data_IF_121155217405
#
_entry.id   IF_121155217405
#
_cell.length_a   1.000
_cell.length_b   1.000
_cell.length_c   1.000
_cell.angle_alpha   90.00
_cell.angle_beta   90.00
_cell.angle_gamma   90.00
#
_symmetry.space_group_name_H-M   'P 1'
#
loop_
_entity.id
_entity.type
_entity.pdbx_description
1 polymer ?
#
# COMPACT_ATOMS: atom_id res chain seq x y z
N UNK A 1 1.80 8.00 -10.51
CA UNK A 1 1.22 6.90 -10.86
C UNK A 1 -0.43 7.46 -10.80
N UNK A 2 -0.48 7.00 -12.47
CA UNK A 2 -1.60 6.66 -12.85
C UNK A 2 -2.11 6.16 -13.99
N UNK A 3 -3.44 5.83 -14.27
CA UNK A 3 -3.87 5.86 -15.32
C UNK A 3 -3.74 6.98 -16.01
N UNK A 4 -2.42 7.23 -16.47
CA UNK A 4 -2.53 9.00 -17.34
C UNK A 4 -3.54 9.00 -18.48
N UNK A 5 -4.90 9.71 -17.72
CA UNK A 5 -6.31 9.80 -18.42
C UNK A 5 -5.72 10.71 -19.39
N UNK A 6 -5.02 11.83 -19.33
CA UNK A 6 -4.30 12.76 -19.80
C UNK A 6 -3.49 12.01 -21.46
N UNK A 7 -3.37 11.31 -21.46
CA UNK A 7 -2.93 10.74 -22.97
C UNK A 7 -4.39 9.90 -23.30
N UNK A 8 -4.94 9.23 -22.75
CA UNK A 8 -6.65 9.10 -23.60
C UNK A 8 -7.96 9.75 -24.09
N UNK A 9 -7.34 10.85 -23.38
CA UNK A 9 -8.76 12.14 -24.02
C UNK A 9 -8.17 12.53 -25.43
N UNK A 10 -6.75 12.61 -25.95
CA UNK A 10 -6.86 12.67 -27.40
C UNK A 10 -6.82 11.87 -28.72
N UNK A 11 -7.18 10.94 -28.54
CA UNK A 11 -7.95 10.38 -30.19
C UNK A 11 -9.21 10.47 -30.00
N UNK A 12 -9.60 11.53 -29.81
CA UNK A 12 -11.10 12.22 -30.36
C UNK A 12 -11.24 11.91 -31.88
N UNK A 13 -10.08 11.39 -33.05
CA UNK A 13 -9.94 11.56 -34.36
C UNK A 13 -10.10 9.30 -34.53
N UNK A 14 -10.49 8.60 -34.45
CA UNK A 14 -11.17 7.79 -35.62
C UNK A 14 -12.46 7.35 -35.65
N UNK A 15 -12.99 7.35 -36.92
CA UNK A 15 -12.88 6.57 -38.44
C UNK A 15 -13.52 5.04 -38.07
N UNK A 16 -14.75 4.80 -38.90
CA UNK A 16 -15.26 3.74 -38.74
C UNK A 16 -14.41 2.63 -39.04
N UNK A 17 -14.40 1.58 -37.76
CA UNK A 17 -13.58 0.54 -37.99
C UNK A 17 -14.29 -0.89 -37.18
N UNK A 18 -15.49 -1.04 -37.86
CA UNK A 18 -16.37 -2.07 -37.21
C UNK A 18 -15.80 -3.62 -37.32
N UNK A 19 -13.90 -4.03 -37.89
CA UNK A 19 -13.65 -5.15 -38.45
C UNK A 19 -12.62 -5.58 -37.33
N UNK A 20 -12.12 -4.75 -36.40
CA UNK A 20 -10.78 -4.62 -35.07
C UNK A 20 -11.47 -5.63 -34.42
N UNK A 21 -12.33 -5.59 -34.23
CA UNK A 21 -13.31 -6.17 -32.90
C UNK A 21 -13.07 -7.56 -32.38
N UNK A 22 -12.87 -8.93 -33.79
CA UNK A 22 -12.35 -10.07 -33.40
C UNK A 22 -10.72 -10.57 -33.47
N UNK A 23 -10.26 -9.51 -33.38
CA UNK A 23 -8.36 -9.86 -33.64
C UNK A 23 -7.85 -9.79 -32.06
N UNK A 24 -8.69 -9.13 -31.22
CA UNK A 24 -8.12 -8.33 -30.02
C UNK A 24 -8.79 -9.72 -29.26
N UNK A 25 -9.82 -10.18 -29.52
CA UNK A 25 -10.45 -11.09 -27.95
C UNK A 25 -9.01 -12.07 -28.15
N UNK A 26 -8.53 -12.47 -28.65
CA UNK A 26 -7.09 -13.36 -28.89
C UNK A 26 -5.89 -12.45 -27.69
N UNK A 27 -5.84 -11.50 -27.94
CA UNK A 27 -4.51 -10.69 -27.08
C UNK A 27 -5.05 -10.19 -25.23
N UNK A 28 -6.61 -10.22 -25.27
CA UNK A 28 -7.01 -10.22 -23.56
C UNK A 28 -6.47 -11.19 -22.72
N UNK A 29 -6.28 -12.45 -22.99
CA UNK A 29 -5.40 -13.10 -21.78
C UNK A 29 -3.96 -13.01 -22.20
N UNK A 30 -3.43 -12.57 -22.95
CA UNK A 30 -1.65 -12.60 -23.40
C UNK A 30 -1.68 -10.85 -22.28
N UNK A 31 -2.24 -10.35 -22.39
CA UNK A 31 -1.91 -8.94 -21.60
C UNK A 31 -2.25 -8.98 -20.22
N UNK A 32 -3.24 -9.65 -19.81
CA UNK A 32 -3.26 -10.00 -18.39
C UNK A 32 -2.29 -10.87 -18.15
N UNK A 33 -1.77 -11.83 -18.85
CA UNK A 33 -0.74 -12.60 -18.52
C UNK A 33 0.47 -11.84 -18.29
N UNK A 34 0.97 -10.64 -19.20
CA UNK A 34 1.86 -9.74 -18.76
C UNK A 34 1.64 -8.52 -18.00
N UNK A 35 0.26 -8.39 -17.70
CA UNK A 35 -0.12 -7.36 -16.39
C UNK A 35 0.59 -8.26 -15.04
N UNK A 36 0.32 -9.92 -15.12
CA UNK A 36 0.71 -10.54 -13.94
C UNK A 36 1.79 -10.70 -14.12
N UNK A 37 2.45 -10.92 -14.54
CA UNK A 37 4.18 -11.44 -14.90
C UNK A 37 4.72 -10.13 -14.52
N UNK A 38 4.77 -9.02 -15.12
CA UNK A 38 5.25 -7.96 -14.68
C UNK A 38 5.04 -7.78 -13.08
N UNK A 39 4.51 -7.67 -12.55
CA UNK A 39 4.14 -8.13 -11.08
C UNK A 39 4.71 -8.89 -9.83
N UNK A 40 4.60 -10.44 -10.84
CA UNK A 40 5.32 -11.91 -10.39
C UNK A 40 7.00 -11.37 -10.65
N UNK A 41 7.51 -10.58 -11.65
CA UNK A 41 8.84 -10.40 -12.09
C UNK A 41 9.36 -9.57 -10.85
N UNK A 42 8.98 -8.64 -10.66
CA UNK A 42 8.72 -7.25 -9.54
C UNK A 42 8.99 -8.16 -7.78
N UNK A 43 7.97 -8.89 -7.67
CA UNK A 43 8.02 -9.66 -6.67
C UNK A 43 9.18 -10.94 -6.01
N UNK A 44 9.67 -11.58 -7.42
CA UNK A 44 11.06 -12.38 -7.40
C UNK A 44 12.34 -11.59 -7.02
N UNK A 45 11.97 -10.01 -7.69
CA UNK A 45 13.57 -9.55 -7.71
C UNK A 45 13.57 -8.79 -6.45
N UNK A 46 12.44 -8.44 -5.73
CA UNK A 46 12.44 -7.85 -4.37
C UNK A 46 13.04 -8.66 -3.00
N UNK A 47 14.23 -8.14 -3.25
CA UNK A 47 15.22 -8.72 -2.01
C UNK A 47 14.55 -9.16 -0.65
N UNK A 48 13.48 -8.01 -0.15
CA UNK A 48 12.88 -7.93 1.36
C UNK A 48 11.90 -9.38 1.07
N UNK A 49 11.29 -9.80 -0.12
CA UNK A 49 10.57 -10.48 -0.33
C UNK A 49 11.11 -12.01 -0.58
N UNK A 50 12.49 -11.97 -0.55
CA UNK A 50 13.35 -13.28 -0.78
C UNK A 50 14.32 -13.98 0.43
N UNK A 51 14.56 -14.97 0.87
CA UNK A 51 14.93 -15.85 1.78
C UNK A 51 15.68 -15.21 2.02
N UNK A 52 16.71 -14.57 1.85
CA UNK A 52 17.94 -14.28 1.56
C UNK A 52 18.30 -13.20 3.17
N UNK A 53 17.54 -13.63 4.57
CA UNK A 53 17.80 -13.52 5.35
C UNK A 53 17.81 -11.54 6.20
N UNK A 54 17.04 -10.29 4.98
CA UNK A 54 16.73 -9.45 5.40
C UNK A 54 15.11 -9.49 5.62
N UNK A 55 14.72 -8.40 7.01
CA UNK A 55 13.34 -8.40 7.70
C UNK A 55 12.51 -7.85 6.93
N UNK A 56 11.30 -8.17 6.23
CA UNK A 56 10.65 -7.73 5.41
C UNK A 56 9.83 -6.68 6.01
N UNK A 57 9.42 -6.79 7.59
CA UNK A 57 9.17 -5.58 8.37
C UNK A 57 10.36 -4.44 8.71
N UNK A 58 11.58 -4.68 8.27
CA UNK A 58 12.64 -3.38 8.06
C UNK A 58 11.84 -2.10 7.46
N UNK A 59 12.24 -0.86 8.04
CA UNK A 59 11.66 0.12 7.18
C UNK A 59 11.78 0.53 5.88
N UNK A 60 12.95 -0.54 5.61
CA UNK A 60 13.33 -0.37 4.09
C UNK A 60 12.67 -1.02 3.39
N UNK A 61 12.23 -2.29 3.73
CA UNK A 61 11.50 -3.51 2.90
C UNK A 61 9.34 -2.27 2.74
N UNK A 62 9.32 -1.66 4.08
CA UNK A 62 7.94 -0.89 4.16
C UNK A 62 8.00 -0.19 2.33
N UNK A 63 9.51 0.30 2.32
CA UNK A 63 9.75 1.36 1.29
C UNK A 63 9.35 1.01 0.19
N UNK A 64 10.23 -0.25 0.12
CA UNK A 64 9.40 -1.40 -1.24
C UNK A 64 8.28 -1.79 -1.61
N UNK A 65 7.19 -1.78 -0.62
CA UNK A 65 5.93 -2.06 -0.45
C UNK A 65 5.40 -0.94 -1.64
N UNK A 66 5.82 0.32 -0.96
CA UNK A 66 5.07 1.53 -1.75
C UNK A 66 5.72 1.20 -3.39
N UNK A 67 6.79 1.01 -3.73
CA UNK A 67 7.39 0.25 -4.99
C UNK A 67 6.68 -0.46 -5.92
N UNK A 68 5.99 -1.69 -5.37
CA UNK A 68 5.16 -2.40 -5.64
C UNK A 68 4.23 -2.19 -5.89
N UNK A 69 3.18 -1.20 -4.80
CA UNK A 69 2.11 -0.51 -5.46
C UNK A 69 2.37 -0.07 -6.84
N UNK A 70 3.47 0.74 -7.22
CA UNK A 70 3.59 1.98 -7.88
C UNK A 70 3.68 0.79 -9.41
N UNK A 71 4.74 -0.16 -9.32
CA UNK A 71 4.34 -1.15 -10.54
C UNK A 71 3.26 -1.51 -11.02
N UNK A 72 2.67 -2.29 -9.77
CA UNK A 72 1.27 -2.95 -10.45
C UNK A 72 0.29 -1.81 -10.37
N UNK A 73 0.32 -0.68 -10.32
CA UNK A 73 -0.74 0.42 -10.55
C UNK A 73 -0.34 0.90 -12.11
N UNK A 74 0.76 1.16 -12.45
CA UNK A 74 1.57 0.88 -13.62
C UNK A 74 1.26 -0.17 -14.52
N UNK A 75 1.25 -1.40 -14.15
CA UNK A 75 0.85 -2.33 -14.88
C UNK A 75 -0.29 -2.34 -15.49
N UNK A 76 -1.28 -2.14 -14.58
CA UNK A 76 -2.75 -1.86 -15.20
C UNK A 76 -3.31 -0.71 -15.75
N UNK A 77 -2.81 0.44 -15.66
CA UNK A 77 -2.58 1.08 -16.45
C UNK A 77 -2.14 1.41 -18.21
N UNK A 78 -0.72 0.27 -18.17
CA UNK A 78 -0.57 -0.24 -19.23
C UNK A 78 -1.85 -1.51 -20.16
N UNK A 79 -2.14 -2.57 -19.00
CA UNK A 79 -3.15 -3.41 -19.81
C UNK A 79 -4.34 -2.90 -19.96
N UNK A 80 -4.88 -1.65 -19.50
CA UNK A 80 -6.17 -0.88 -20.26
C UNK A 80 -5.95 -0.28 -21.55
N UNK A 81 -4.49 0.39 -21.60
CA UNK A 81 -4.21 1.10 -23.00
C UNK A 81 -4.11 -0.40 -24.10
N UNK A 82 -3.11 -1.42 -23.73
CA UNK A 82 -3.29 -2.79 -24.82
C UNK A 82 -4.64 -3.04 -24.91
N UNK A 83 -5.37 -3.19 -23.83
CA UNK A 83 -6.76 -4.40 -24.22
C UNK A 83 -8.12 -2.54 -24.92
N UNK A 84 -7.55 -1.80 -25.23
CA UNK A 84 -8.08 -0.59 -25.47
C UNK A 84 -9.72 -0.31 -25.42
N UNK A 85 -9.98 -0.36 -24.00
CA UNK A 85 -10.44 0.09 -22.81
C UNK A 85 -10.36 1.33 -21.62
N UNK A 86 -10.17 2.58 -22.16
CA UNK A 86 -9.99 3.14 -21.05
C UNK A 86 -10.86 3.64 -20.50
N UNK A 87 -10.70 4.01 -19.10
CA UNK A 87 -11.38 4.35 -17.58
C UNK A 87 -12.35 5.00 -18.28
N UNK A 88 -12.84 5.80 -18.92
CA UNK A 88 -14.28 6.81 -19.53
C UNK A 88 -14.94 5.46 -19.94
N UNK A 89 -14.58 4.89 -20.34
CA UNK A 89 -15.47 3.24 -20.80
C UNK A 89 -15.76 2.18 -20.09
N UNK A 90 -15.35 2.02 -18.91
CA UNK A 90 -15.18 1.49 -17.72
C UNK A 90 -16.81 1.26 -17.70
N UNK A 91 -16.88 0.01 -17.55
CA UNK A 91 -18.81 -0.31 -17.03
C UNK A 91 -18.96 -0.05 -15.66
N UNK A 92 -19.80 0.29 -15.39
CA UNK A 92 -20.61 0.67 -13.63
C UNK A 92 -19.98 -0.22 -12.67
N UNK A 93 -19.64 -1.30 -12.55
CA UNK A 93 -19.27 -2.55 -11.75
C UNK A 93 -17.79 -1.82 -11.94
N UNK A 94 -16.89 -2.03 -12.65
CA UNK A 94 -15.47 -1.69 -12.82
C UNK A 94 -15.39 -0.28 -11.96
N UNK A 95 -16.14 0.99 -12.60
CA UNK A 95 -16.20 1.94 -11.93
C UNK A 95 -15.97 2.21 -10.51
N UNK A 96 -17.23 1.52 -10.05
CA UNK A 96 -17.84 1.10 -8.56
C UNK A 96 -16.61 0.35 -7.65
N UNK A 97 -16.11 -0.70 -8.38
CA UNK A 97 -14.90 -1.58 -7.72
C UNK A 97 -14.22 -0.41 -7.31
N UNK A 98 -13.39 0.64 -8.63
CA UNK A 98 -12.33 1.10 -8.41
C UNK A 98 -12.49 2.19 -7.48
N UNK A 99 -13.83 2.71 -7.43
CA UNK A 99 -14.21 3.94 -6.24
C UNK A 99 -14.10 3.56 -5.06
N UNK A 100 -14.64 2.16 -4.63
CA UNK A 100 -14.73 1.49 -3.23
C UNK A 100 -13.38 1.32 -2.79
N UNK A 101 -12.32 0.74 -3.95
CA UNK A 101 -10.70 0.53 -3.65
C UNK A 101 -10.58 1.54 -3.49
N UNK A 102 -10.39 2.94 -4.06
CA UNK A 102 -9.48 3.88 -4.06
C UNK A 102 -10.06 4.90 -2.40
N UNK A 103 -11.09 5.03 -2.30
CA UNK A 103 -11.81 4.99 -0.98
C UNK A 103 -10.87 4.42 -0.32
N UNK A 104 -11.04 3.24 0.17
CA UNK A 104 -10.06 2.42 1.01
C UNK A 104 -8.67 2.41 1.36
N UNK A 105 -8.18 2.88 0.40
CA UNK A 105 -6.69 3.45 0.32
C UNK A 105 -6.73 4.63 0.72
N UNK A 106 -7.73 5.60 0.31
CA UNK A 106 -7.50 7.15 1.35
C UNK A 106 -7.46 6.63 2.84
N UNK A 107 -8.36 6.01 3.51
CA UNK A 107 -8.39 5.48 4.63
C UNK A 107 -7.17 4.39 5.44
N UNK A 108 -6.51 3.98 4.69
CA UNK A 108 -5.44 3.32 5.17
C UNK A 108 -3.96 4.05 5.26
N UNK A 109 -3.96 5.48 3.93
CA UNK A 109 -2.91 5.82 4.04
C UNK A 109 -3.09 6.93 4.83
N UNK A 110 -4.55 7.70 5.37
CA UNK A 110 -4.94 8.18 6.54
C UNK A 110 -4.11 7.72 7.77
N UNK A 111 -4.39 6.19 8.00
CA UNK A 111 -3.78 5.53 8.94
C UNK A 111 -2.66 5.29 9.03
N UNK A 112 -1.35 5.40 8.34
CA UNK A 112 -0.43 5.59 8.28
C UNK A 112 -0.05 7.10 8.24
N UNK A 113 -0.31 8.34 8.20
CA UNK A 113 -0.21 9.23 8.60
C UNK A 113 -0.36 9.69 9.85
N UNK A 114 -1.15 9.07 10.30
CA UNK A 114 -1.59 9.01 12.11
C UNK A 114 -0.62 7.80 12.74
N UNK A 115 0.13 6.80 12.56
CA UNK A 115 0.79 6.10 13.29
C UNK A 115 2.38 6.71 12.96
N UNK A 116 2.77 7.27 11.44
CA UNK A 116 3.56 8.31 11.92
C UNK A 116 3.83 9.76 12.69
N UNK A 117 2.68 10.16 12.53
CA UNK A 117 2.75 11.32 13.33
C UNK A 117 3.01 11.02 15.07
N UNK A 118 2.39 9.58 15.37
CA UNK A 118 2.68 9.03 16.74
C UNK A 118 4.34 8.84 16.75
N UNK A 119 4.66 8.10 15.76
CA UNK A 119 5.88 7.77 16.12
C UNK A 119 7.03 9.27 16.58
N UNK A 120 6.29 10.11 15.32
CA UNK A 120 7.49 11.16 15.69
C UNK A 120 7.06 11.80 16.68
N UNK A 121 5.68 11.92 17.40
CA UNK A 121 5.23 12.45 18.84
C UNK A 121 6.70 11.44 19.58
N UNK A 122 6.64 10.14 19.95
CA UNK A 122 7.69 9.41 20.60
C UNK A 122 9.20 9.87 20.43
N UNK A 123 9.33 10.33 19.39
CA UNK A 123 10.77 10.46 18.84
C UNK A 123 10.87 11.88 19.49
N UNK A 124 10.58 12.57 19.28
CA UNK A 124 10.57 14.20 19.97
C UNK A 124 10.07 14.23 21.61
N UNK A 125 9.79 13.08 22.37
CA UNK A 125 10.34 13.06 23.47
C UNK A 125 11.31 12.23 24.65
N UNK A 126 11.66 11.41 23.19
CA UNK A 126 13.21 10.84 23.33
C UNK A 126 14.46 11.90 22.93
N UNK A 127 13.68 12.74 22.10
CA UNK A 127 15.20 13.54 21.71
C UNK A 127 15.22 14.23 22.68
N UNK A 128 14.81 15.06 23.12
CA UNK A 128 14.39 15.79 24.58
C UNK A 128 15.08 15.33 25.87
N UNK A 129 15.08 14.14 26.29
CA UNK A 129 14.85 13.30 26.95
C UNK A 129 17.22 13.08 26.62
N UNK A 130 17.47 13.31 25.64
CA UNK A 130 18.71 13.05 24.93
C UNK A 130 19.42 14.36 25.42
N UNK A 131 19.25 15.42 24.65
CA UNK A 131 19.81 16.52 25.08
C UNK A 131 19.86 17.35 26.46
N UNK A 132 19.20 16.73 27.20
CA UNK A 132 19.39 17.45 29.01
C UNK A 132 19.14 15.96 29.43
N UNK A 133 19.86 14.93 29.18
CA UNK A 133 20.26 13.42 30.28
C UNK A 133 20.21 13.95 31.56
N UNK A 134 19.26 14.16 32.29
CA UNK A 134 19.03 13.55 33.76
C UNK A 134 18.43 12.54 33.84
N UNK A 135 19.04 11.99 35.59
CA UNK A 135 18.59 10.77 36.11
C UNK A 135 16.83 10.82 35.60
N UNK A 136 16.04 11.85 36.28
CA UNK A 136 15.05 11.67 35.83
C UNK A 136 14.13 11.79 34.61
N UNK A 137 15.00 12.41 33.64
CA UNK A 137 14.63 12.40 32.03
C UNK A 137 14.72 10.59 31.82
N UNK A 138 15.97 10.15 31.78
CA UNK A 138 16.29 8.66 31.55
C UNK A 138 15.06 8.23 31.69
N UNK A 139 14.83 8.03 33.73
CA UNK A 139 14.00 7.26 33.82
C UNK A 139 12.17 7.45 33.62
N UNK A 140 11.95 8.71 32.71
CA UNK A 140 10.88 8.69 32.01
C UNK A 140 10.91 8.27 30.50
N UNK A 141 12.24 7.73 30.06
CA UNK A 141 11.83 7.48 28.32
C UNK A 141 11.15 5.79 28.43
N UNK A 142 10.34 5.90 27.46
CA UNK A 142 9.07 4.63 27.69
C UNK A 142 9.72 4.38 26.24
N UNK A 143 8.94 2.82 25.87
CA UNK A 143 8.68 2.08 24.87
C UNK A 143 7.83 3.08 23.68
N UNK A 144 8.37 2.85 22.65
CA UNK A 144 7.32 3.27 21.45
C UNK A 144 6.12 2.55 21.90
N UNK A 145 5.09 3.05 21.97
CA UNK A 145 3.46 2.32 22.36
C UNK A 145 3.08 1.29 21.34
N UNK A 146 2.68 0.34 21.36
CA UNK A 146 1.55 -0.13 20.20
C UNK A 146 0.07 0.51 20.25
N UNK A 147 -0.07 0.84 18.83
CA UNK A 147 -1.64 1.34 18.77
C UNK A 147 -2.58 0.74 17.91
N UNK A 148 -3.51 0.49 18.43
CA UNK A 148 -4.51 -0.41 17.48
C UNK A 148 -5.30 1.16 17.24
N UNK A 149 -5.56 1.36 15.48
CA UNK A 149 -5.97 2.40 14.79
C UNK A 149 -7.59 2.51 14.88
N UNK A 150 -7.99 1.05 14.95
CA UNK A 150 -9.39 0.77 15.01
C UNK A 150 -9.92 1.32 13.75
N UNK A 151 -9.48 0.48 12.76
CA UNK A 151 -9.87 0.84 11.02
C UNK A 151 -11.20 0.53 10.70
N UNK A 152 -12.12 1.75 11.29
CA UNK A 152 -13.98 1.60 10.50
C UNK A 152 -13.41 1.47 9.23
N UNK A 153 -13.01 0.40 8.51
CA UNK A 153 -13.02 0.27 6.81
C UNK A 153 -14.56 -0.03 6.76
N UNK A 154 -15.20 -0.01 5.83
CA UNK A 154 -16.22 -0.53 5.63
C UNK A 154 -15.96 -2.02 4.54
N UNK A 155 -16.47 -2.87 5.37
CA UNK A 155 -16.74 -4.34 5.21
C UNK A 155 -17.07 -4.58 3.83
N UNK A 156 -16.58 -5.32 2.75
CA UNK A 156 -16.98 -5.83 1.62
C UNK A 156 -17.47 -7.15 1.78
N UNK A 157 -18.79 -6.54 2.51
CA UNK A 157 -19.87 -8.22 2.16
C UNK A 157 -19.83 -8.70 0.72
N UNK A 158 -19.57 -7.63 -0.30
CA UNK A 158 -19.70 -8.59 -1.46
C UNK A 158 -18.75 -8.99 -1.96
N UNK A 159 -18.30 -10.24 -1.87
CA UNK A 159 -17.73 -11.47 -2.77
C UNK A 159 -18.23 -10.55 -3.91
N UNK A 160 -17.21 -10.70 -5.23
CA UNK A 160 -17.88 -10.59 -6.81
C UNK A 160 -19.06 -10.76 -7.32
N UNK A 161 -20.02 -11.31 -6.60
CA UNK A 161 -20.79 -12.44 -6.63
C UNK A 161 -22.22 -10.90 -6.55
N UNK A 162 -22.04 -9.91 -7.21
CA UNK A 162 -23.37 -9.44 -8.17
C UNK A 162 -23.32 -10.48 -9.41
N UNK A 163 -24.57 -11.14 -9.51
CA UNK A 163 -25.31 -11.68 -10.66
C UNK A 163 -24.83 -11.20 -11.65
N UNK A 164 -24.88 -10.11 -11.93
CA UNK A 164 -24.79 -8.91 -13.62
C UNK A 164 -23.41 -9.80 -14.10
N UNK A 165 -24.10 -9.72 -15.31
CA UNK A 165 -22.99 -10.42 -16.35
C UNK A 165 -22.38 -9.17 -16.55
N UNK A 166 -20.82 -9.22 -16.65
CA UNK A 166 -19.99 -8.34 -17.36
C UNK A 166 -20.05 -7.59 -18.87
N UNK A 167 -20.28 -6.65 -18.61
CA UNK A 167 -20.55 -5.97 -20.01
C UNK A 167 -19.86 -6.30 -20.98
N UNK A 168 -19.13 -6.53 -20.77
CA UNK A 168 -17.91 -6.99 -22.17
C UNK A 168 -16.66 -8.02 -21.62
N UNK A 169 -15.95 -8.44 -22.49
CA UNK A 169 -14.82 -9.29 -21.82
C UNK A 169 -14.01 -8.17 -21.90
N UNK A 170 -13.44 -7.16 -21.86
CA UNK A 170 -12.61 -6.34 -21.75
C UNK A 170 -12.61 -5.79 -20.48
N UNK A 171 -14.03 -5.91 -20.09
CA UNK A 171 -14.53 -5.76 -18.64
C UNK A 171 -14.36 -6.40 -17.74
N UNK A 172 -14.12 -7.85 -17.98
CA UNK A 172 -13.93 -9.17 -17.18
C UNK A 172 -12.38 -8.52 -16.87
N UNK A 173 -11.24 -8.69 -17.68
CA UNK A 173 -10.28 -8.39 -17.69
C UNK A 173 -9.87 -7.17 -16.87
N UNK A 174 -10.28 -6.36 -16.61
CA UNK A 174 -9.95 -5.31 -15.78
C UNK A 174 -10.29 -5.25 -14.56
N UNK A 175 -11.84 -5.78 -14.29
CA UNK A 175 -11.61 -6.18 -13.11
C UNK A 175 -10.79 -7.25 -12.36
N UNK A 176 -10.37 -8.47 -12.85
CA UNK A 176 -9.62 -9.66 -12.64
C UNK A 176 -8.16 -8.56 -12.37
N UNK A 177 -7.87 -7.57 -13.38
CA UNK A 177 -6.49 -6.94 -12.76
C UNK A 177 -6.82 -5.93 -11.93
N UNK A 178 -8.35 -5.17 -11.77
CA UNK A 178 -8.26 -4.56 -10.71
C UNK A 178 -8.04 -5.48 -9.02
N UNK A 179 -8.85 -6.79 -9.37
CA UNK A 179 -9.04 -7.62 -8.19
C UNK A 179 -7.58 -7.83 -7.96
N UNK A 180 -6.37 -8.02 -8.45
CA UNK A 180 -5.15 -8.32 -7.94
C UNK A 180 -4.62 -6.88 -7.54
N UNK A 181 -5.33 -5.68 -8.23
CA UNK A 181 -4.09 -4.54 -7.94
C UNK A 181 -4.74 -3.94 -6.73
N UNK A 182 -5.96 -4.33 -6.05
CA UNK A 182 -6.44 -4.15 -4.72
C UNK A 182 -5.83 -5.21 -3.83
N UNK A 183 -5.72 -6.42 -3.97
CA UNK A 183 -4.91 -7.11 -3.07
C UNK A 183 -3.62 -6.85 -2.49
N UNK A 184 -3.27 -6.77 -3.52
CA UNK A 184 -2.02 -6.21 -3.54
C UNK A 184 -1.39 -4.94 -2.70
N UNK A 185 -1.98 -3.80 -2.88
CA UNK A 185 -2.49 -2.51 -2.09
C UNK A 185 -3.04 -2.77 -1.08
N UNK A 186 -3.40 -3.95 -0.22
CA UNK A 186 -3.85 -3.45 0.89
C UNK A 186 -2.90 -4.49 2.01
N UNK A 187 -2.84 -5.57 1.11
CA UNK A 187 -1.58 -6.76 1.61
C UNK A 187 0.10 -5.41 2.01
N UNK A 188 -0.28 -4.79 0.74
CA UNK A 188 1.40 -3.51 1.19
C UNK A 188 1.02 -2.84 2.10
N UNK A 189 -0.09 -2.21 2.33
CA UNK A 189 -0.15 -0.83 2.79
C UNK A 189 -0.41 -1.57 4.80
N UNK A 190 -1.08 -3.53 4.68
CA UNK A 190 -1.53 -3.51 5.86
C UNK A 190 0.22 -4.03 6.54
N UNK A 191 1.12 -4.36 5.37
CA UNK A 191 2.58 -4.33 6.32
C UNK A 191 3.07 -3.16 6.60
N UNK A 192 2.80 -2.07 5.92
CA UNK A 192 3.13 -1.08 6.34
C UNK A 192 2.91 -0.36 7.73
N UNK A 193 1.51 -0.28 7.82
CA UNK A 193 0.26 -0.01 8.88
C UNK A 193 1.32 -1.22 10.01
N UNK A 194 1.06 -2.72 10.15
CA UNK A 194 1.90 -3.19 11.27
C UNK A 194 2.80 -2.90 11.53
N UNK A 195 4.03 -2.44 10.84
CA UNK A 195 5.09 -2.43 10.88
C UNK A 195 5.49 -1.15 11.72
N UNK A 196 4.29 -0.28 11.68
CA UNK A 196 4.64 1.13 12.71
C UNK A 196 3.85 1.03 13.99
N UNK A 197 2.48 0.36 13.50
CA UNK A 197 1.81 0.58 14.84
C UNK A 197 1.60 -0.59 15.81
N UNK A 198 3.23 -1.43 15.64
CA UNK A 198 3.01 -2.52 15.75
C UNK A 198 2.27 -3.67 16.75
N UNK A 199 0.99 -3.63 15.90
CA UNK A 199 -0.51 -4.39 15.86
C UNK A 199 -0.56 -5.16 14.81
N UNK A 200 -0.76 -6.57 15.15
CA UNK A 200 -1.41 -7.68 14.27
C UNK A 200 -2.58 -7.40 13.96
N UNK A 201 -3.39 -6.76 14.85
CA UNK A 201 -4.73 -7.18 14.42
C UNK A 201 -5.25 -5.79 13.32
N UNK A 202 -4.23 -4.93 12.82
CA UNK A 202 -4.23 -4.38 11.76
C UNK A 202 -4.12 -4.82 10.68
N UNK A 203 -2.91 -5.72 10.29
CA UNK A 203 -3.11 -7.15 9.52
C UNK A 203 -4.16 -7.67 9.67
N UNK A 204 -4.65 -8.00 10.15
CA UNK A 204 -5.34 -8.82 10.10
C UNK A 204 -6.84 -8.84 9.14
N UNK A 205 -6.92 -7.08 10.12
CA UNK A 205 -8.23 -6.79 10.22
C UNK A 205 -8.06 -6.26 7.93
N UNK A 206 -6.91 -5.52 7.46
CA UNK A 206 -6.51 -5.56 6.18
C UNK A 206 -7.28 -6.64 5.19
N UNK A 207 -6.50 -7.84 5.77
CA UNK A 207 -6.57 -9.02 5.05
C UNK A 207 -8.12 -9.73 4.93
N UNK A 208 -8.57 -9.36 5.85
CA UNK A 208 -10.28 -9.46 5.93
C UNK A 208 -11.01 -8.89 5.00
N UNK A 209 -10.67 -7.36 4.89
CA UNK A 209 -10.81 -6.77 3.66
C UNK A 209 -10.50 -7.32 2.56
N UNK A 210 -9.73 -7.85 2.26
CA UNK A 210 -9.49 -8.31 1.22
C UNK A 210 -10.26 -9.68 0.34
N UNK A 211 -10.94 -10.16 1.16
CA UNK A 211 -11.46 -11.47 1.50
C UNK A 211 -10.44 -12.60 1.50
N UNK A 212 -9.52 -12.54 2.05
CA UNK A 212 -8.40 -12.77 2.20
C UNK A 212 -7.00 -12.72 1.04
N UNK A 213 -5.80 -13.71 0.68
CA UNK A 213 -4.93 -13.40 -0.15
C UNK A 213 -4.97 -14.34 -1.27
N UNK A 214 -5.81 -15.13 -1.66
CA UNK A 214 -5.52 -16.81 -2.80
C UNK A 214 -5.12 -16.46 -3.36
N UNK A 215 -4.93 -15.48 -4.21
CA UNK A 215 -4.10 -15.26 -5.67
C UNK A 215 -3.01 -15.83 -5.09
N UNK A 216 -2.68 -16.74 -6.87
CA UNK A 216 -1.13 -17.46 -6.50
C UNK A 216 0.16 -16.65 -6.70
N UNK A 217 -0.02 -15.16 -6.81
CA UNK A 217 0.86 -14.26 -7.08
C UNK A 217 1.49 -13.66 -5.33
N UNK A 218 0.39 -13.26 -4.86
CA UNK A 218 0.27 -13.36 -3.27
C UNK A 218 0.40 -14.04 -2.41
N UNK A 219 -0.12 -15.21 -2.41
CA UNK A 219 -0.55 -16.11 -1.20
C UNK A 219 0.74 -16.83 -0.85
N UNK A 220 1.71 -16.75 -1.65
CA UNK A 220 3.23 -17.24 -1.03
C UNK A 220 3.94 -16.15 -0.33
N UNK A 221 3.51 -14.83 -0.63
CA UNK A 221 4.04 -13.48 -0.02
C UNK A 221 2.97 -13.78 1.62
N UNK A 222 1.88 -13.91 1.36
CA UNK A 222 0.71 -13.72 2.42
C UNK A 222 1.29 -14.80 3.95
N UNK A 223 1.50 -15.62 3.31
CA UNK A 223 1.54 -17.39 4.32
C UNK A 223 3.30 -16.63 4.81
N UNK A 224 3.99 -16.30 4.37
CA UNK A 224 5.53 -15.95 4.85
C UNK A 224 4.98 -14.75 5.59
N UNK A 225 3.99 -13.70 5.35
CA UNK A 225 4.07 -12.64 6.51
C UNK A 225 2.95 -12.78 7.47
N UNK A 226 2.32 -13.75 7.42
CA UNK A 226 1.17 -13.88 8.37
C UNK A 226 2.21 -14.72 9.51
N UNK A 227 2.97 -15.82 9.16
CA UNK A 227 4.08 -15.92 10.10
C UNK A 227 4.79 -14.69 10.62
N UNK A 228 5.63 -14.06 10.43
CA UNK A 228 6.25 -13.01 10.36
C UNK A 228 5.64 -12.28 11.50
N UNK A 229 4.23 -11.81 11.35
CA UNK A 229 3.66 -10.53 11.74
C UNK A 229 3.51 -11.86 12.81
N UNK A 230 2.89 -12.81 13.02
CA UNK A 230 2.46 -13.49 14.45
C UNK A 230 3.63 -13.87 15.28
N UNK A 231 4.49 -13.90 14.86
CA UNK A 231 5.89 -14.03 15.88
C UNK A 231 6.45 -12.29 16.43
N UNK A 232 6.74 -11.43 15.15
CA UNK A 232 6.86 -10.30 15.45
C UNK A 232 6.29 -9.33 14.61
N UNK A 233 5.43 -8.08 15.03
CA UNK A 233 5.07 -6.93 14.41
C UNK A 233 5.43 -5.86 13.84
N UNK A 234 6.52 -5.85 15.07
CA UNK A 234 7.22 -3.93 15.20
C UNK A 234 8.77 -4.08 13.79
N UNK A 235 8.81 -2.76 13.40
CA UNK A 235 9.64 -2.97 12.42
C UNK A 235 10.79 -3.24 13.38
N UNK A 236 11.85 -3.61 12.56
CA UNK A 236 13.25 -3.94 12.95
C UNK A 236 14.01 -2.65 13.61
N UNK A 237 13.53 -1.44 13.17
CA UNK A 237 14.15 -0.17 13.36
C UNK A 237 13.55 0.01 14.64
N UNK A 238 12.18 -0.05 14.87
CA UNK A 238 11.57 0.48 16.06
C UNK A 238 12.18 -0.48 17.05
N UNK A 239 12.02 -1.55 16.90
CA UNK A 239 11.97 -3.17 18.29
C UNK A 239 13.94 -2.52 18.46
N UNK A 240 14.64 -2.15 17.58
CA UNK A 240 16.27 -2.00 18.02
C UNK A 240 16.29 -0.66 18.63
N UNK A 241 15.19 0.25 18.52
CA UNK A 241 15.35 1.20 19.44
C UNK A 241 14.63 0.90 20.89
N UNK A 242 13.31 0.60 20.81
CA UNK A 242 12.73 0.03 21.99
C UNK A 242 13.74 -0.89 22.70
N UNK A 243 14.64 -1.14 22.24
CA UNK A 243 15.77 -2.36 22.95
C UNK A 243 16.81 -1.52 23.22
N UNK A 244 17.18 -0.27 22.89
CA UNK A 244 17.82 0.44 23.86
C UNK A 244 17.12 1.07 24.65
N UNK A 245 16.17 1.62 24.86
CA UNK A 245 15.59 2.66 25.62
C UNK A 245 15.23 1.12 26.89
N UNK A 246 15.10 0.23 26.47
CA UNK A 246 14.60 -0.66 27.91
C UNK A 246 16.14 -0.59 28.71
N UNK A 247 17.08 -0.85 28.13
CA UNK A 247 18.62 -0.59 28.54
C UNK A 247 19.29 0.54 29.27
N UNK A 248 18.72 2.26 28.75
CA UNK A 248 19.23 3.05 28.85
C UNK A 248 19.31 3.35 30.86
N UNK A 249 17.89 2.96 31.49
CA UNK A 249 17.86 3.60 32.62
C UNK A 249 18.67 2.28 33.67
N UNK A 250 18.76 1.35 33.01
CA UNK A 250 19.81 0.36 34.08
C UNK A 250 21.33 0.52 33.59
N UNK A 251 21.86 1.12 32.68
CA UNK A 251 23.29 1.15 32.26
C UNK A 251 24.11 2.20 33.28
N UNK A 252 25.00 1.52 33.33
CA UNK A 252 26.09 2.39 34.67
C UNK A 252 26.84 3.74 33.45
N UNK A 253 26.58 3.40 32.16
CA UNK A 253 27.27 4.49 31.54
C UNK A 253 25.87 5.32 30.60
N UNK A 254 25.56 6.09 30.77
CA UNK A 254 24.12 6.00 30.33
C UNK A 254 24.77 7.19 28.98
N UNK A 255 25.45 7.65 28.91
CA UNK A 255 26.24 8.62 28.03
C UNK A 255 26.56 7.86 26.78
N UNK A 256 26.87 6.24 27.13
CA UNK A 256 26.99 5.03 25.52
C UNK A 256 26.00 4.66 25.26
N UNK A 257 25.11 4.40 25.60
CA UNK A 257 23.41 4.04 25.22
C UNK A 257 22.83 5.38 24.92
N UNK A 258 23.51 6.76 25.33
CA UNK A 258 22.34 7.71 24.67
C UNK A 258 22.85 8.09 23.45
N UNK A 259 24.16 7.90 23.30
CA UNK A 259 24.49 8.07 21.98
C UNK A 259 24.57 6.98 20.61
N UNK A 260 24.40 5.92 21.65
CA UNK A 260 23.73 4.79 20.51
C UNK A 260 22.29 5.14 19.96
N UNK A 261 21.26 5.66 20.92
CA UNK A 261 19.52 5.95 20.34
C UNK A 261 19.91 7.05 20.25
N UNK A 262 20.43 7.77 19.92
CA UNK A 262 20.59 9.49 18.85
C UNK A 262 20.80 8.63 17.96
N UNK A 263 21.95 8.15 17.44
CA UNK A 263 22.30 7.46 16.05
C UNK A 263 20.98 6.50 15.56
N UNK A 264 20.60 5.76 16.30
CA UNK A 264 19.29 4.61 15.57
C UNK A 264 17.91 5.57 15.96
N UNK A 265 17.41 6.77 16.64
CA UNK A 265 17.05 8.00 16.05
C UNK A 265 17.15 8.25 14.66
N UNK A 266 18.15 8.92 14.45
CA UNK A 266 18.16 9.51 13.37
C UNK A 266 18.41 8.52 12.40
N UNK A 267 18.45 7.72 12.00
CA UNK A 267 18.32 5.93 10.84
C UNK A 267 16.39 6.15 11.14
N UNK A 268 16.22 5.73 12.08
CA UNK A 268 14.42 6.04 12.19
C UNK A 268 13.97 7.18 11.72
N UNK A 269 14.47 8.49 12.02
CA UNK A 269 14.02 9.58 11.16
C UNK A 269 14.48 9.50 9.87
N UNK A 270 15.14 9.37 9.37
CA UNK A 270 15.26 9.38 8.04
C UNK A 270 14.50 8.57 6.90
N UNK A 271 14.10 7.28 7.64
CA UNK A 271 13.32 6.06 6.83
C UNK A 271 11.73 7.16 6.81
N UNK A 272 11.71 6.78 8.07
CA UNK A 272 10.51 7.49 8.81
C UNK A 272 9.86 8.69 7.70
N UNK A 273 10.79 9.66 7.18
CA UNK A 273 10.27 10.82 6.36
C UNK A 273 10.21 10.26 5.32
N UNK A 274 10.83 9.66 4.53
CA UNK A 274 11.00 8.80 3.04
C UNK A 274 9.38 7.99 3.15
N UNK A 275 8.86 7.56 4.27
CA UNK A 275 7.67 6.86 4.27
C UNK A 275 6.91 7.79 4.46
N UNK A 276 6.76 8.55 5.22
CA UNK A 276 6.27 9.75 4.78
C UNK A 276 5.72 10.60 3.60
N UNK A 277 6.51 10.94 2.94
CA UNK A 277 7.13 11.08 1.59
C UNK A 277 6.04 10.29 0.20
N UNK A 278 6.48 9.12 0.55
CA UNK A 278 6.05 8.24 -0.25
C UNK A 278 4.46 8.31 0.17
N UNK A 279 3.60 7.86 1.18
CA UNK A 279 2.38 7.82 1.41
C UNK A 279 1.77 8.98 1.24
N UNK A 280 2.01 10.48 1.63
CA UNK A 280 1.60 11.80 0.89
C UNK A 280 1.51 11.73 -0.21
N UNK A 281 2.69 11.18 -1.13
CA UNK A 281 3.02 11.00 -2.78
C UNK A 281 1.87 10.42 -3.22
N UNK A 282 0.95 8.95 -2.29
CA UNK A 282 0.48 8.24 -3.10
C UNK A 282 -1.17 8.69 -2.92
N UNK A 283 -1.27 8.69 -1.55
CA UNK A 283 -2.85 10.02 -1.14
C UNK A 283 -3.02 10.84 -2.19
N UNK A 284 -1.79 11.45 -2.86
CA UNK A 284 -2.07 13.06 -3.50
C UNK A 284 -2.72 12.03 -4.60
N UNK A 285 -2.22 11.29 -5.15
CA UNK A 285 -2.59 10.68 -6.49
C UNK A 285 -3.86 9.82 -6.62
N UNK A 286 -3.88 9.25 -5.42
CA UNK A 286 -5.02 8.13 -5.58
C UNK A 286 -6.40 8.99 -5.84
N UNK A 287 -6.16 10.30 -4.54
CA UNK A 287 -7.19 11.07 -4.53
C UNK A 287 -7.59 12.13 -6.40
N UNK A 288 -6.50 12.44 -6.81
CA UNK A 288 -6.40 12.77 -8.06
C UNK A 288 -7.14 12.24 -8.94
N UNK A 289 -6.39 10.84 -9.17
CA UNK A 289 -7.43 9.84 -10.17
C UNK A 289 -8.89 9.72 -9.42
N UNK A 290 -9.64 9.57 -8.15
CA UNK A 290 -10.94 9.47 -8.11
C UNK A 290 -11.63 10.91 -8.53
N UNK A 291 -10.85 12.15 -8.39
CA UNK A 291 -11.18 12.96 -8.30
C UNK A 291 -11.87 12.98 -10.26
N UNK A 292 -11.12 13.04 -11.01
CA UNK A 292 -11.11 13.40 -12.42
C UNK A 292 -11.85 11.98 -12.90
N UNK A 293 -11.81 10.98 -12.04
CA UNK A 293 -13.09 9.63 -12.13
C UNK A 293 -14.63 10.32 -11.98
N UNK A 294 -14.79 10.99 -11.04
CA UNK A 294 -16.02 11.91 -10.40
C UNK A 294 -16.54 12.71 -11.43
N UNK A 295 -15.14 13.48 -11.76
CA UNK A 295 -15.92 14.88 -12.71
C UNK A 295 -15.98 14.21 -14.18
N UNK A 296 -15.37 13.32 -15.01
CA UNK A 296 -15.93 13.06 -15.99
C UNK A 296 -17.03 11.94 -16.21
N UNK A 297 -17.74 11.72 -14.77
CA UNK A 297 -19.17 11.31 -14.84
C UNK A 297 -20.17 12.19 -14.85
N UNK A 298 -19.57 13.42 -14.06
CA UNK A 298 -20.42 14.72 -13.91
C UNK A 298 -20.88 15.21 -15.25
N UNK A 299 -19.45 15.50 -16.34
CA UNK A 299 -19.84 15.77 -17.12
C UNK A 299 -20.78 15.34 -18.30
N UNK A 300 -20.36 14.04 -18.18
CA UNK A 300 -21.49 13.13 -19.12
C UNK A 300 -22.77 12.57 -18.77
N UNK A 301 -23.19 13.56 -17.66
CA UNK A 301 -24.76 13.21 -17.16
C UNK A 301 -25.39 14.67 -17.21
N UNK A 302 -24.61 16.13 -17.94
CA UNK A 302 -25.30 17.32 -17.91
C UNK A 302 -25.23 17.11 -19.44
N UNK A 303 -24.58 16.15 -20.30
CA UNK A 303 -24.42 16.41 -21.90
C UNK A 303 -25.49 15.28 -22.13
N UNK A 304 -26.33 14.37 -21.79
CA UNK A 304 -27.27 13.90 -21.56
C UNK A 304 -28.92 14.38 -21.69
#
# INVERSE_FOLDING_TARGET
MVLQLQNLGRSLKFSSKLEDHRRNLHALPASLHDFRSKISNFVSQASFLNESGSNPLSLAGLLQCFELIDVTSKALAKLAVEIDYPVSTWGGRAIENYLNFSLNLLHLLNAITSSIACLNEAKISIFHACENPTLSAVQKLKRIPSRNLGLDLKEETGLFVTEEKPFSEKETVVLEALRVTKMIAYWALGLILSGFCCDVESYKEIRRLSGGFEDSLIKGLDLRFSQMVESKCVAKEVQELNDILDRVPEAKRWDQEIKKLETRLQVVDNLVQDIEKQSNSLFSQVLATRNQLLDNFRLTKQNK
#
